data_IF_859339376156
#
_entry.id   IF_859339376156
#
_cell.length_a   1.000
_cell.length_b   1.000
_cell.length_c   1.000
_cell.angle_alpha   90.00
_cell.angle_beta   90.00
_cell.angle_gamma   90.00
#
_symmetry.space_group_name_H-M   'P 1'
#
loop_
_entity.id
_entity.type
_entity.pdbx_description
1 polymer ?
#
# COMPACT_ATOMS: atom_id res chain seq x y z
N UNK A 1 7.31 0.36 4.67
CA UNK A 1 8.56 -0.35 4.94
C UNK A 1 9.38 -0.12 3.24
N UNK A 2 9.97 1.54 4.13
CA UNK A 2 10.40 2.79 3.32
C UNK A 2 11.74 2.98 4.20
N UNK A 3 12.56 2.24 4.91
CA UNK A 3 13.70 2.33 5.54
C UNK A 3 14.76 2.62 5.06
N UNK A 4 15.96 3.58 5.53
CA UNK A 4 17.02 3.17 4.86
C UNK A 4 17.45 2.64 5.49
N UNK A 5 18.54 1.83 4.46
CA UNK A 5 19.26 0.44 4.70
C UNK A 5 20.32 0.73 5.49
N UNK A 6 20.76 2.37 5.59
CA UNK A 6 22.03 2.18 6.95
C UNK A 6 21.26 2.59 8.34
N UNK A 7 20.16 2.72 8.46
CA UNK A 7 19.08 3.29 9.60
C UNK A 7 18.91 1.96 10.13
N UNK A 8 18.31 1.21 9.53
CA UNK A 8 17.31 -0.37 10.22
C UNK A 8 18.41 -1.52 9.47
N UNK A 9 18.97 -1.73 11.50
CA UNK A 9 20.01 -2.76 11.27
C UNK A 9 21.95 -2.50 10.34
N UNK A 10 22.18 -1.34 9.94
CA UNK A 10 23.39 -0.63 9.88
C UNK A 10 23.89 -1.13 8.74
N UNK A 11 22.89 -2.33 7.93
CA UNK A 11 23.39 -2.84 6.48
C UNK A 11 25.16 -2.85 6.40
N UNK A 12 25.77 -3.88 7.16
CA UNK A 12 27.00 -3.91 6.72
C UNK A 12 27.46 -4.43 5.47
N UNK A 13 26.40 -5.20 4.51
CA UNK A 13 26.36 -5.80 3.36
C UNK A 13 25.63 -5.19 2.19
N UNK A 14 25.57 -4.91 1.05
CA UNK A 14 24.47 -4.73 0.04
C UNK A 14 23.82 -5.95 0.13
N UNK A 15 24.00 -6.84 0.23
CA UNK A 15 22.61 -8.22 0.79
C UNK A 15 21.68 -7.89 1.89
N UNK A 16 22.29 -7.42 3.15
CA UNK A 16 21.61 -6.87 4.39
C UNK A 16 21.13 -5.77 4.17
N UNK A 17 21.44 -4.74 2.39
CA UNK A 17 20.62 -3.67 2.84
C UNK A 17 19.38 -4.36 2.11
N UNK A 18 19.08 -5.21 1.44
CA UNK A 18 17.67 -5.73 1.46
C UNK A 18 16.99 -6.52 1.71
N UNK A 19 16.45 -6.33 3.19
CA UNK A 19 15.19 -6.66 4.07
C UNK A 19 13.66 -5.89 3.53
N UNK A 20 13.11 -7.05 4.85
CA UNK A 20 11.80 -6.10 4.82
C UNK A 20 11.24 -5.32 5.53
N UNK A 21 12.08 -4.35 5.83
CA UNK A 21 11.61 -3.25 5.79
C UNK A 21 12.63 -2.08 4.77
N UNK A 22 12.88 -2.46 3.98
CA UNK A 22 13.49 -1.67 3.18
C UNK A 22 13.54 -1.74 1.57
N UNK A 23 12.06 -2.40 1.23
CA UNK A 23 11.71 -2.78 -0.03
C UNK A 23 11.50 -1.34 -1.16
N UNK A 24 10.16 -0.87 -0.48
CA UNK A 24 10.17 0.36 -0.82
C UNK A 24 10.82 1.26 -1.34
N UNK A 25 12.12 1.13 -0.42
CA UNK A 25 12.70 2.48 -0.08
C UNK A 25 13.97 2.09 -1.22
N UNK A 26 13.79 0.59 -2.01
CA UNK A 26 15.10 0.49 -2.71
C UNK A 26 13.77 0.44 -4.49
N UNK A 27 12.44 0.10 -4.37
CA UNK A 27 11.82 0.24 -5.47
C UNK A 27 11.82 1.53 -5.86
N UNK A 28 11.83 3.17 -4.73
CA UNK A 28 11.64 4.22 -5.34
C UNK A 28 13.03 4.59 -5.66
N UNK A 29 14.18 4.03 -5.29
CA UNK A 29 15.29 4.57 -5.99
C UNK A 29 15.15 4.49 -7.61
N UNK A 30 14.94 2.87 -7.77
CA UNK A 30 14.72 2.18 -8.94
C UNK A 30 13.62 3.13 -9.89
N UNK A 31 12.53 3.66 -9.38
CA UNK A 31 11.81 4.60 -9.74
C UNK A 31 10.42 3.58 -10.11
N UNK A 32 10.51 2.58 -9.59
CA UNK A 32 8.88 1.97 -9.78
C UNK A 32 8.10 2.44 -9.08
N UNK A 33 7.95 2.88 -8.01
CA UNK A 33 6.61 3.63 -7.98
C UNK A 33 5.81 5.17 -8.39
N UNK A 34 4.95 5.01 -8.30
CA UNK A 34 4.34 6.05 -8.99
C UNK A 34 4.13 7.13 -8.29
N UNK A 35 4.89 8.53 -8.70
CA UNK A 35 5.25 9.64 -7.65
C UNK A 35 4.04 10.22 -7.17
N UNK A 36 4.31 10.44 -6.06
CA UNK A 36 2.74 10.88 -5.51
C UNK A 36 1.29 10.15 -5.10
N UNK A 37 1.41 9.17 -5.25
CA UNK A 37 0.06 8.46 -5.53
C UNK A 37 0.30 7.17 -4.19
N UNK A 38 1.41 7.10 -3.41
CA UNK A 38 1.61 5.82 -2.84
C UNK A 38 1.28 6.72 -0.94
N UNK A 39 0.61 5.85 -0.30
CA UNK A 39 0.20 5.77 1.15
C UNK A 39 0.39 4.82 1.86
N UNK A 40 1.12 5.00 2.99
CA UNK A 40 0.94 4.29 4.38
C UNK A 40 0.01 4.65 4.97
N UNK A 41 -0.71 3.22 5.32
CA UNK A 41 -2.44 3.67 6.43
C UNK A 41 -1.79 3.06 7.92
N UNK A 42 -2.30 3.24 8.89
CA UNK A 42 -1.82 2.46 10.10
C UNK A 42 -0.78 2.63 10.55
N UNK A 43 0.28 3.31 10.49
CA UNK A 43 1.72 3.44 10.43
C UNK A 43 1.42 3.68 12.44
N UNK A 44 2.11 2.74 12.85
CA UNK A 44 2.64 2.70 14.46
C UNK A 44 3.59 1.75 15.04
N UNK A 45 3.97 2.35 16.07
CA UNK A 45 5.14 2.10 16.92
C UNK A 45 6.07 3.48 17.30
N UNK A 46 6.69 2.99 18.34
CA UNK A 46 7.95 4.23 18.57
C UNK A 46 8.68 4.87 17.00
N UNK A 47 8.82 5.89 16.74
CA UNK A 47 9.50 6.29 15.99
C UNK A 47 11.49 6.16 16.49
N UNK A 48 12.48 5.81 15.62
CA UNK A 48 13.38 5.56 16.12
C UNK A 48 13.88 7.23 15.90
N UNK A 49 13.65 8.39 15.10
CA UNK A 49 13.98 9.76 15.34
C UNK A 49 12.67 10.14 14.26
N UNK A 50 12.69 11.78 14.33
CA UNK A 50 11.53 12.19 13.08
C UNK A 50 12.05 12.56 11.94
N UNK A 51 13.58 11.98 11.85
CA UNK A 51 14.60 11.56 10.19
C UNK A 51 13.20 10.32 9.39
N UNK A 52 12.62 9.55 10.05
CA UNK A 52 11.19 8.38 9.37
C UNK A 52 10.45 9.02 8.68
N UNK A 53 9.74 10.17 9.36
CA UNK A 53 8.70 10.94 8.62
C UNK A 53 9.19 11.46 7.17
N UNK A 54 9.92 11.84 7.32
CA UNK A 54 11.23 12.92 6.28
C UNK A 54 11.38 11.79 5.05
N UNK A 55 11.94 10.31 5.39
CA UNK A 55 12.14 9.09 4.82
C UNK A 55 11.01 8.85 3.69
N UNK A 56 9.66 8.69 4.25
CA UNK A 56 8.57 7.96 3.52
C UNK A 56 7.93 9.54 2.36
N UNK A 57 8.37 10.80 3.12
CA UNK A 57 7.93 11.67 1.91
C UNK A 57 8.52 11.48 0.72
N UNK A 58 10.40 11.36 1.05
CA UNK A 58 10.91 11.01 0.17
C UNK A 58 10.95 9.77 -0.80
N UNK A 59 10.29 8.98 -0.09
CA UNK A 59 10.03 8.11 -1.25
C UNK A 59 8.84 8.03 -1.92
N UNK A 60 8.00 9.21 -1.77
CA UNK A 60 6.56 9.50 -2.38
C UNK A 60 5.67 8.93 -1.44
N UNK A 61 4.93 8.70 -0.30
CA UNK A 61 4.32 7.85 0.56
C UNK A 61 4.14 9.12 1.28
N UNK A 62 2.57 9.18 1.59
CA UNK A 62 1.85 9.93 2.41
C UNK A 62 1.56 9.03 3.67
N UNK A 63 2.09 9.40 5.04
CA UNK A 63 1.21 8.61 6.24
C UNK A 63 -0.04 9.05 6.70
N UNK A 64 -0.27 7.81 6.54
CA UNK A 64 -1.61 7.88 8.02
C UNK A 64 -1.34 7.15 9.47
N UNK A 65 -1.10 7.92 10.23
CA UNK A 65 -0.82 7.60 11.60
C UNK A 65 -1.90 6.48 11.99
N UNK A 66 -2.02 5.50 12.90
CA UNK A 66 -3.12 4.82 13.30
C UNK A 66 -3.77 5.22 14.56
N UNK A 67 -2.83 6.51 15.14
CA UNK A 67 -3.98 7.20 16.21
C UNK A 67 -4.92 8.52 15.36
N UNK A 68 -4.82 8.50 14.05
CA UNK A 68 -5.95 9.77 13.53
C UNK A 68 -7.41 8.93 13.15
N UNK A 69 -7.40 7.34 13.16
CA UNK A 69 -8.85 6.89 13.53
C UNK A 69 -9.99 7.55 14.64
N UNK A 70 -8.66 7.85 16.02
CA UNK A 70 -9.70 8.36 16.66
C UNK A 70 -10.20 10.00 16.25
N UNK A 71 -9.72 10.67 15.64
CA UNK A 71 -9.67 11.52 15.09
C UNK A 71 -10.93 12.22 14.00
N UNK A 72 -10.51 11.56 13.29
CA UNK A 72 -11.15 11.52 11.43
C UNK A 72 -12.02 10.46 11.25
N UNK A 73 -11.86 9.02 12.24
CA UNK A 73 -12.61 8.29 12.21
C UNK A 73 -12.34 6.94 10.64
N UNK A 74 -12.93 6.14 10.75
CA UNK A 74 -12.21 5.20 9.10
C UNK A 74 -12.89 5.87 8.22
N UNK A 75 -14.11 6.63 7.99
CA UNK A 75 -14.32 7.62 6.70
C UNK A 75 -13.30 8.34 6.83
N UNK A 76 -13.06 9.34 7.65
CA UNK A 76 -11.51 10.30 7.04
C UNK A 76 -10.46 9.38 6.37
N UNK A 77 -10.18 8.55 7.03
CA UNK A 77 -9.16 7.85 6.48
C UNK A 77 -9.07 7.13 5.26
N UNK A 78 -10.13 6.61 4.76
CA UNK A 78 -10.89 6.58 3.33
C UNK A 78 -10.34 7.83 2.60
N UNK A 79 -11.38 8.76 2.93
CA UNK A 79 -11.08 10.61 2.03
C UNK A 79 -9.64 10.22 1.74
N UNK A 80 -8.29 9.94 2.95
CA UNK A 80 -7.31 10.61 2.81
C UNK A 80 -6.47 9.56 1.81
N UNK A 81 -6.59 8.65 1.76
CA UNK A 81 -6.54 7.28 0.73
C UNK A 81 -6.82 8.06 -0.63
N UNK A 82 -8.39 8.34 -0.79
CA UNK A 82 -8.87 8.47 -2.15
C UNK A 82 -8.14 9.97 -2.63
N UNK A 83 -7.98 10.77 -2.05
CA UNK A 83 -7.43 12.06 -2.28
C UNK A 83 -5.92 12.24 -2.53
N UNK A 84 -5.16 10.98 -2.06
CA UNK A 84 -3.66 10.77 -2.36
C UNK A 84 -3.69 9.90 -3.60
N UNK A 85 -4.34 8.90 -3.46
CA UNK A 85 -4.23 7.81 -4.77
C UNK A 85 -4.71 8.54 -5.88
N UNK A 86 -6.02 9.08 -5.83
CA UNK A 86 -6.88 9.07 -6.91
C UNK A 86 -7.63 7.98 -7.75
N UNK A 87 -8.26 8.60 -8.55
CA UNK A 87 -8.97 7.48 -9.08
C UNK A 87 -8.80 6.86 -10.41
N UNK A 88 -7.84 7.51 -11.06
CA UNK A 88 -7.90 7.01 -12.72
C UNK A 88 -6.50 6.57 -12.79
N UNK A 89 -5.50 6.53 -11.64
CA UNK A 89 -4.40 5.32 -11.76
C UNK A 89 -4.77 3.89 -10.83
N UNK A 90 -3.64 2.98 -11.56
CA UNK A 90 -4.05 2.06 -10.88
C UNK A 90 -3.43 1.70 -9.61
N UNK A 91 -3.68 0.63 -8.81
CA UNK A 91 -3.44 1.21 -7.64
C UNK A 91 -3.32 -0.61 -6.93
N UNK A 92 -2.78 -0.59 -5.97
CA UNK A 92 -2.34 -2.01 -5.27
C UNK A 92 -3.26 -2.69 -3.99
N UNK A 93 -4.13 -1.67 -3.50
CA UNK A 93 -4.65 -2.01 -2.38
C UNK A 93 -6.10 -1.30 -2.08
N UNK A 94 -6.85 -1.95 -1.58
CA UNK A 94 -8.46 -2.05 -2.05
C UNK A 94 -8.95 -1.19 -1.43
N UNK A 95 -10.24 -0.20 -2.07
CA UNK A 95 -10.79 1.12 -1.68
C UNK A 95 -12.13 0.84 -2.86
N UNK A 96 -13.17 1.10 -2.70
CA UNK A 96 -14.11 1.36 -3.68
C UNK A 96 -13.81 2.45 -4.61
N UNK A 97 -14.08 2.04 -6.22
CA UNK A 97 -13.86 3.29 -6.91
C UNK A 97 -12.32 3.32 -7.05
N UNK A 98 -11.47 2.65 -6.67
CA UNK A 98 -10.57 2.87 -6.91
C UNK A 98 -9.98 1.54 -8.22
N UNK A 99 -9.08 1.74 -9.44
CA UNK A 99 -8.68 0.67 -10.12
C UNK A 99 -7.73 -0.22 -9.72
N UNK A 100 -8.34 -1.19 -8.51
CA UNK A 100 -7.32 -2.21 -7.87
C UNK A 100 -6.67 -3.23 -8.91
N UNK A 101 -5.57 -3.27 -9.44
CA UNK A 101 -4.53 -3.98 -10.07
C UNK A 101 -4.12 -4.97 -9.39
N UNK A 102 -3.56 -5.12 -8.26
CA UNK A 102 -2.89 -6.16 -7.83
C UNK A 102 -2.80 -5.62 -6.11
N UNK A 103 -2.73 -7.01 -5.25
CA UNK A 103 -2.61 -6.47 -3.60
C UNK A 103 -1.71 -8.04 -3.07
N UNK A 104 -1.31 -7.66 -1.83
CA UNK A 104 -0.75 -8.66 -0.92
C UNK A 104 -0.69 -8.59 0.42
N UNK A 105 -0.81 -10.16 1.00
CA UNK A 105 -0.97 -10.34 2.77
C UNK A 105 0.32 -10.64 2.83
N UNK A 106 1.03 -9.49 3.51
CA UNK A 106 2.77 -10.00 3.91
C UNK A 106 2.29 -10.32 5.77
N UNK A 107 3.74 -10.87 6.48
CA UNK A 107 3.92 -10.88 7.85
C UNK A 107 2.60 -11.35 8.12
N UNK A 108 2.18 -12.54 7.50
CA UNK A 108 1.57 -13.84 8.19
C UNK A 108 2.61 -14.89 8.94
N UNK A 109 2.24 -15.21 10.25
CA UNK A 109 3.61 -16.05 10.78
C UNK A 109 2.50 -16.84 11.42
N UNK A 110 2.10 -18.11 10.76
CA UNK A 110 1.71 -19.63 11.63
C UNK A 110 2.54 -19.78 13.18
N UNK A 111 3.45 -19.69 13.39
CA UNK A 111 4.32 -20.27 13.68
C UNK A 111 4.29 -18.98 15.38
N UNK A 112 3.73 -18.48 14.94
CA UNK A 112 3.64 -17.07 16.38
C UNK A 112 2.01 -16.90 16.39
N UNK A 113 1.12 -17.64 15.96
CA UNK A 113 -0.40 -17.50 15.84
C UNK A 113 -0.62 -18.69 16.62
N UNK A 114 -1.43 -18.48 17.74
CA UNK A 114 -1.99 -19.02 18.87
C UNK A 114 -2.74 -20.55 17.93
N UNK A 115 -3.02 -21.27 18.40
CA UNK A 115 -3.86 -22.48 18.22
C UNK A 115 -5.05 -22.56 17.49
N UNK A 116 -5.47 -20.90 17.88
CA UNK A 116 -6.77 -20.48 17.29
C UNK A 116 -6.99 -19.73 15.54
N UNK A 117 -5.58 -19.60 14.97
CA UNK A 117 -4.98 -19.46 13.90
C UNK A 117 -5.85 -18.10 13.14
N UNK A 118 -6.01 -17.07 13.88
CA UNK A 118 -6.90 -15.57 14.27
C UNK A 118 -6.09 -14.97 13.07
N UNK A 119 -5.08 -14.82 12.52
CA UNK A 119 -4.04 -14.00 11.80
C UNK A 119 -4.61 -14.85 10.54
N UNK A 120 -4.24 -16.01 10.64
CA UNK A 120 -4.39 -16.39 9.47
C UNK A 120 -5.77 -16.85 8.83
N UNK A 121 -6.55 -16.42 9.46
CA UNK A 121 -8.21 -16.51 9.02
C UNK A 121 -8.51 -14.89 8.88
N UNK A 122 -7.79 -13.76 9.47
CA UNK A 122 -8.06 -12.47 8.83
C UNK A 122 -7.60 -12.40 8.25
N UNK A 123 -6.62 -12.88 7.70
CA UNK A 123 -5.95 -12.57 6.02
C UNK A 123 -6.33 -13.40 5.11
N UNK A 124 -7.33 -14.67 5.24
CA UNK A 124 -8.25 -15.17 4.32
C UNK A 124 -9.72 -14.45 4.17
N UNK A 125 -9.58 -13.93 5.11
CA UNK A 125 -10.95 -12.48 5.01
C UNK A 125 -10.96 -11.35 4.34
N UNK A 126 -9.54 -11.15 4.56
CA UNK A 126 -8.75 -9.74 3.88
C UNK A 126 -8.35 -10.01 2.21
N UNK A 127 -8.08 -11.28 1.85
CA UNK A 127 -8.38 -11.41 0.76
C UNK A 127 -9.62 -12.03 0.07
N UNK A 128 -10.70 -12.35 0.40
CA UNK A 128 -11.39 -12.59 -0.12
C UNK A 128 -11.97 -11.68 -0.08
N UNK A 129 -12.41 -10.23 0.63
CA UNK A 129 -12.61 -8.80 0.27
C UNK A 129 -12.19 -8.14 -0.90
N UNK A 130 -10.52 -8.18 -1.40
CA UNK A 130 -9.53 -7.42 -1.84
C UNK A 130 -10.36 -8.49 -3.03
N UNK A 131 -10.05 -9.44 -3.70
CA UNK A 131 -10.32 -10.53 -4.81
C UNK A 131 -11.73 -10.02 -4.99
N UNK A 132 -12.93 -9.81 -4.44
CA UNK A 132 -14.32 -9.18 -5.01
C UNK A 132 -13.90 -7.55 -5.46
N UNK A 133 -12.81 -6.84 -4.87
CA UNK A 133 -13.17 -5.79 -5.20
C UNK A 133 -11.94 -5.66 -6.71
N UNK A 134 -11.66 -6.48 -6.77
CA UNK A 134 -10.25 -6.77 -8.22
C UNK A 134 -11.61 -7.07 -9.60
N UNK A 135 -12.73 -8.09 -8.76
CA UNK A 135 -13.23 -8.51 -10.18
C UNK A 135 -14.89 -7.62 -10.00
N UNK A 136 -14.95 -6.90 -9.43
CA UNK A 136 -16.33 -6.32 -9.13
C UNK A 136 -16.57 -5.57 -10.27
N UNK A 137 -15.25 -5.09 -10.94
CA UNK A 137 -15.39 -3.56 -12.35
C UNK A 137 -15.53 -4.61 -13.61
N UNK A 138 -15.19 -5.67 -13.43
CA UNK A 138 -15.01 -6.64 -14.97
C UNK A 138 -13.73 -6.89 -15.08
N UNK A 139 -13.19 -8.07 -15.89
CA UNK A 139 -12.14 -8.18 -16.41
C UNK A 139 -11.32 -6.87 -16.58
N UNK A 140 -10.19 -6.29 -16.84
CA UNK A 140 -9.27 -5.26 -17.25
C UNK A 140 -9.21 -5.13 -18.66
N UNK A 141 -9.60 -6.31 -19.63
CA UNK A 141 -9.55 -6.12 -20.82
C UNK A 141 -10.78 -5.39 -21.49
N UNK A 142 -12.28 -5.28 -21.19
CA UNK A 142 -13.29 -4.67 -20.91
C UNK A 142 -13.03 -3.30 -20.35
N UNK A 143 -12.64 -3.07 -19.76
CA UNK A 143 -12.22 -1.65 -19.25
C UNK A 143 -11.68 -0.70 -20.16
N UNK A 144 -10.34 -1.34 -20.58
CA UNK A 144 -9.39 -0.89 -21.91
C UNK A 144 -10.20 -0.57 -22.72
N UNK A 145 -11.13 -1.16 -23.13
CA UNK A 145 -11.79 -1.45 -24.49
C UNK A 145 -12.97 -0.07 -24.58
N UNK A 146 -13.26 0.00 -23.48
CA UNK A 146 -14.30 0.97 -23.47
C UNK A 146 -13.85 2.02 -23.50
N UNK A 147 -12.47 2.88 -23.25
CA UNK A 147 -11.67 3.81 -22.81
C UNK A 147 -11.23 4.21 -24.13
N UNK A 148 -10.81 3.44 -24.74
CA UNK A 148 -10.67 3.15 -26.37
C UNK A 148 -11.60 3.32 -27.19
N UNK A 149 -12.60 3.34 -26.90
CA UNK A 149 -14.19 3.46 -27.79
C UNK A 149 -14.38 4.71 -27.05
N UNK A 150 -14.39 5.45 -25.78
CA UNK A 150 -14.69 6.68 -25.39
C UNK A 150 -13.59 7.72 -26.00
N UNK A 151 -12.61 7.61 -26.20
CA UNK A 151 -11.46 8.42 -26.40
C UNK A 151 -11.53 8.51 -27.92
N UNK A 152 -12.01 7.47 -29.29
CA UNK A 152 -12.67 7.53 -30.42
C UNK A 152 -13.86 8.53 -30.47
N UNK A 153 -14.69 8.47 -29.85
CA UNK A 153 -16.30 9.26 -29.44
C UNK A 153 -15.83 10.98 -29.16
N UNK A 154 -14.95 10.91 -28.22
CA UNK A 154 -14.40 12.56 -28.09
C UNK A 154 -13.56 13.14 -29.12
N UNK A 155 -13.20 12.86 -30.61
CA UNK A 155 -12.53 13.25 -31.62
C UNK A 155 -13.21 13.59 -32.50
#
# INVERSE_FOLDING_TARGET
DTWRPKVFGGSPTHQASINHGTYFYHAAQEGLLANDTNIHAGIRTTLSGLSDYENDGYCGFEIVEAREIDTIGTEGIIKKIHDRVGHDKPVYLGLEGINLVAADIVEVAPAYDTNAEHTTMAAADTLYEVMTLMVKKGPLSEMVKQDEIEAKEAL
#
